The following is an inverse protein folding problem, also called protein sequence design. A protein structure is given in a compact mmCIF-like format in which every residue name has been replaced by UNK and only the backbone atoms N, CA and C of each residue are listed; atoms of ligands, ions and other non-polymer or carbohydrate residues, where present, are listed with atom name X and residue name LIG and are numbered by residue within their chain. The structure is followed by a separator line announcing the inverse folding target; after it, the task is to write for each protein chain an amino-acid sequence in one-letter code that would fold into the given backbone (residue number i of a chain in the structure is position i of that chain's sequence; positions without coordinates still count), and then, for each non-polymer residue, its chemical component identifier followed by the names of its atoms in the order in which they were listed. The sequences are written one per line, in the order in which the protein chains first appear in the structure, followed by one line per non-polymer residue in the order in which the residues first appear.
data_IF_860554260468
#
_entry.id   IF_860554260468
#
_cell.length_a   1.000
_cell.length_b   1.000
_cell.length_c   1.000
_cell.angle_alpha   90.00
_cell.angle_beta   90.00
_cell.angle_gamma   90.00
#
_symmetry.space_group_name_H-M   'P 1'
#
loop_
_entity.id
_entity.type
_entity.pdbx_description
1 polymer ?
#
# COMPACT_ATOMS: atom_id res chain seq x y z
N UNK A 1 11.60 -17.95 1.50
CA UNK A 1 12.55 -17.99 2.75
C UNK A 1 11.70 -18.79 3.53
N UNK A 2 11.82 -20.13 3.67
CA UNK A 2 10.76 -21.21 4.46
C UNK A 2 10.82 -21.16 6.15
N UNK A 3 10.40 -20.42 6.75
CA UNK A 3 10.61 -20.46 8.33
C UNK A 3 9.75 -22.13 8.53
N UNK A 4 10.44 -23.00 8.84
CA UNK A 4 10.07 -23.93 9.65
C UNK A 4 8.85 -24.23 10.76
N UNK A 5 7.26 -24.29 9.75
CA UNK A 5 6.50 -24.01 10.76
C UNK A 5 6.33 -25.07 11.73
N UNK A 6 6.52 -24.86 13.27
CA UNK A 6 6.71 -25.95 13.73
C UNK A 6 5.13 -26.67 13.86
N UNK A 7 5.14 -27.85 13.78
CA UNK A 7 3.71 -28.66 13.43
C UNK A 7 2.73 -28.39 14.22
N UNK A 8 1.82 -27.78 14.40
CA UNK A 8 0.65 -27.97 15.00
C UNK A 8 -0.14 -29.08 15.74
N UNK A 9 0.04 -30.04 15.44
CA UNK A 9 0.07 -31.56 15.67
C UNK A 9 0.72 -31.79 17.05
N UNK A 10 2.27 -31.43 16.32
CA UNK A 10 3.24 -31.78 17.66
C UNK A 10 3.07 -31.01 19.15
N UNK A 11 2.60 -29.37 18.53
CA UNK A 11 2.23 -28.97 19.72
C UNK A 11 1.36 -29.21 20.60
N UNK A 12 0.08 -29.81 20.24
CA UNK A 12 -1.23 -30.52 20.35
C UNK A 12 -1.03 -31.89 20.75
N UNK A 13 0.46 -32.41 20.54
CA UNK A 13 0.41 -33.73 21.04
C UNK A 13 0.99 -33.28 22.38
N UNK A 14 2.23 -32.49 22.60
CA UNK A 14 2.89 -32.14 23.55
C UNK A 14 1.91 -31.46 24.63
N UNK A 15 1.11 -31.09 24.41
CA UNK A 15 -0.42 -30.31 25.46
C UNK A 15 -0.75 -31.75 26.12
N UNK A 16 -1.46 -32.46 25.23
CA UNK A 16 -2.02 -33.38 26.29
C UNK A 16 -1.49 -34.34 27.04
N UNK A 17 0.10 -34.72 26.49
CA UNK A 17 1.24 -35.73 27.58
C UNK A 17 1.63 -34.50 28.81
N UNK A 18 1.88 -33.08 28.88
CA UNK A 18 1.83 -31.96 29.73
C UNK A 18 0.66 -32.02 31.02
N UNK A 19 -0.81 -32.57 30.05
CA UNK A 19 -1.92 -32.43 30.65
C UNK A 19 -1.77 -33.66 31.48
N UNK A 20 -1.75 -34.91 30.71
CA UNK A 20 -1.62 -36.06 31.20
C UNK A 20 -0.21 -36.56 32.78
N UNK A 21 0.54 -35.76 32.44
CA UNK A 21 1.50 -35.96 33.61
C UNK A 21 1.18 -35.05 34.64
N UNK A 22 0.53 -33.88 34.48
CA UNK A 22 -0.10 -33.09 35.43
C UNK A 22 -1.12 -34.12 36.11
N UNK A 23 -2.24 -34.66 35.61
CA UNK A 23 -3.42 -35.78 36.57
C UNK A 23 -2.40 -36.13 36.57
N UNK A 24 -1.35 -37.27 36.64
CA UNK A 24 -0.65 -38.25 37.31
C UNK A 24 -0.05 -37.69 38.35
N UNK A 25 0.34 -36.29 38.46
CA UNK A 25 1.26 -35.81 39.27
C UNK A 25 0.37 -35.21 40.53
N UNK A 26 -1.40 -35.12 40.00
CA UNK A 26 -2.43 -34.88 41.16
C UNK A 26 -2.51 -35.99 41.70
N UNK A 27 -2.89 -36.88 41.29
CA UNK A 27 -3.37 -38.11 41.52
C UNK A 27 -2.45 -39.17 42.75
N UNK A 28 -1.07 -39.07 42.14
CA UNK A 28 0.15 -39.14 43.72
C UNK A 28 -0.13 -37.92 44.32
N UNK A 29 -0.20 -36.84 44.82
CA UNK A 29 -0.31 -36.19 45.68
C UNK A 29 -1.66 -36.45 46.28
N UNK A 30 -2.99 -36.72 45.55
CA UNK A 30 -3.59 -37.45 46.74
C UNK A 30 -3.77 -38.44 47.32
N UNK A 31 -3.06 -39.29 46.72
CA UNK A 31 -2.77 -40.70 47.14
C UNK A 31 -1.48 -40.50 48.83
N UNK A 32 -0.56 -39.83 48.46
CA UNK A 32 0.76 -39.54 49.74
C UNK A 32 -0.24 -39.13 50.46
N UNK A 33 -1.08 -37.78 50.52
CA UNK A 33 -1.99 -37.28 51.51
C UNK A 33 -2.61 -38.22 52.06
N UNK A 34 -3.85 -39.38 51.54
CA UNK A 34 -4.18 -40.13 52.48
C UNK A 34 -3.56 -41.08 52.61
N UNK A 35 -1.90 -41.53 52.28
CA UNK A 35 -1.00 -42.55 53.24
C UNK A 35 -0.42 -41.39 54.06
N UNK A 36 -0.01 -40.18 53.86
CA UNK A 36 0.27 -39.45 55.25
C UNK A 36 -1.35 -39.44 56.14
N UNK A 37 -2.52 -39.38 56.03
CA UNK A 37 -3.64 -39.19 57.28
C UNK A 37 -3.38 -40.84 57.68
N UNK A 38 -3.31 -41.81 56.93
CA UNK A 38 -3.42 -43.33 56.93
C UNK A 38 -2.15 -43.40 58.21
N UNK A 39 -0.68 -42.85 57.73
CA UNK A 39 0.41 -43.35 59.00
C UNK A 39 0.25 -42.45 60.05
N UNK A 40 -0.32 -40.83 59.98
CA UNK A 40 -0.97 -40.44 60.99
C UNK A 40 -1.48 -40.82 61.75
N UNK A 41 -2.64 -41.65 61.56
CA UNK A 41 -3.65 -42.38 62.18
C UNK A 41 -3.42 -43.80 63.33
N UNK A 42 -2.58 -44.16 61.91
CA UNK A 42 -1.70 -45.43 62.26
C UNK A 42 -0.37 -45.42 63.54
N UNK A 43 0.16 -44.20 63.80
CA UNK A 43 1.55 -44.28 64.60
C UNK A 43 1.40 -43.02 65.83
N UNK A 44 0.72 -44.00 66.49
CA UNK A 44 0.34 -43.95 68.10
C UNK A 44 1.78 -43.86 68.99
N UNK A 45 2.98 -43.16 68.19
CA UNK A 45 4.26 -43.24 69.74
C UNK A 45 5.25 -44.18 68.62
N UNK A 46 6.04 -43.46 67.77
CA UNK A 46 8.05 -43.83 67.69
C UNK A 46 8.22 -42.41 66.97
N UNK A 47 9.12 -41.22 68.09
CA UNK A 47 9.73 -40.08 67.48
C UNK A 47 10.84 -40.70 66.32
N UNK A 48 10.35 -41.01 64.76
CA UNK A 48 10.77 -40.97 63.85
C UNK A 48 10.95 -40.13 62.59
N UNK A 49 11.43 -39.21 62.50
CA UNK A 49 11.80 -37.65 61.49
C UNK A 49 11.51 -38.13 60.08
N UNK A 50 10.21 -38.84 59.56
CA UNK A 50 10.27 -39.17 58.91
C UNK A 50 9.16 -37.77 57.90
N UNK A 51 8.51 -36.61 59.12
CA UNK A 51 7.66 -35.71 58.53
C UNK A 51 8.64 -34.70 58.04
N UNK A 52 9.95 -34.58 57.89
CA UNK A 52 10.73 -33.35 57.35
C UNK A 52 11.11 -33.71 55.81
N UNK A 53 11.35 -35.34 55.41
CA UNK A 53 11.39 -35.64 54.18
C UNK A 53 10.29 -35.66 53.38
N UNK A 54 8.88 -35.72 53.94
CA UNK A 54 8.09 -35.92 53.43
C UNK A 54 6.98 -34.34 53.29
N UNK A 55 7.66 -33.24 54.04
CA UNK A 55 7.32 -32.01 53.80
C UNK A 55 8.35 -31.27 52.76
N UNK A 56 9.78 -31.52 52.89
CA UNK A 56 10.50 -31.30 51.49
C UNK A 56 9.89 -31.78 50.13
N UNK A 57 9.53 -33.02 50.09
CA UNK A 57 8.60 -33.56 48.94
C UNK A 57 7.34 -33.04 48.47
N UNK A 58 6.49 -33.13 49.60
CA UNK A 58 5.13 -32.14 49.23
C UNK A 58 5.62 -30.54 48.70
N UNK A 59 6.84 -29.95 49.61
CA UNK A 59 7.67 -28.81 48.52
C UNK A 59 8.03 -28.59 47.44
N UNK A 60 8.83 -29.56 46.88
CA UNK A 60 9.59 -30.01 46.14
C UNK A 60 8.33 -30.51 44.82
N UNK A 61 7.49 -31.21 45.00
CA UNK A 61 6.22 -31.66 44.18
C UNK A 61 5.37 -30.35 43.83
N UNK A 62 5.41 -29.60 45.12
CA UNK A 62 4.28 -28.17 44.53
C UNK A 62 4.70 -27.02 43.42
N UNK A 63 6.28 -26.89 43.89
CA UNK A 63 6.98 -26.23 43.24
C UNK A 63 7.10 -26.96 41.95
N UNK A 64 7.48 -27.57 41.54
CA UNK A 64 7.21 -28.84 40.16
C UNK A 64 5.72 -28.47 39.59
N UNK A 65 4.49 -28.76 40.20
CA UNK A 65 3.52 -28.79 39.85
C UNK A 65 3.15 -26.72 39.32
N UNK A 66 3.84 -26.17 40.28
CA UNK A 66 3.28 -24.50 40.06
C UNK A 66 4.36 -24.39 38.96
N UNK A 67 5.39 -25.17 38.41
CA UNK A 67 6.42 -24.68 37.05
C UNK A 67 5.60 -25.05 36.94
N UNK A 68 4.90 -26.37 36.11
CA UNK A 68 4.13 -27.25 35.00
C UNK A 68 2.69 -26.06 34.98
N UNK A 69 2.28 -25.62 35.93
CA UNK A 69 0.89 -24.92 35.56
C UNK A 69 1.46 -23.29 34.70
N UNK A 70 2.73 -22.80 35.07
CA UNK A 70 3.49 -21.88 34.57
C UNK A 70 3.45 -22.29 33.03
N UNK A 71 4.21 -23.40 32.82
CA UNK A 71 4.36 -23.41 31.19
C UNK A 71 2.91 -24.10 30.54
N UNK A 72 2.17 -24.73 30.90
CA UNK A 72 1.54 -24.89 30.58
C UNK A 72 0.32 -23.33 30.27
N UNK A 73 0.34 -22.21 31.12
CA UNK A 73 -0.06 -21.30 30.80
C UNK A 73 0.41 -20.30 29.62
N UNK A 74 1.79 -20.25 29.71
CA UNK A 74 2.79 -19.86 28.54
C UNK A 74 2.46 -20.72 27.07
N UNK A 75 2.69 -21.76 27.20
CA UNK A 75 2.19 -22.62 25.64
C UNK A 75 0.35 -22.34 25.15
N UNK A 76 -0.11 -22.03 26.20
CA UNK A 76 -1.84 -21.68 25.66
C UNK A 76 -2.07 -20.40 25.38
N UNK A 77 -1.19 -19.46 25.87
CA UNK A 77 -1.31 -18.05 25.30
C UNK A 77 -0.65 -17.84 23.93
N UNK A 78 0.52 -19.02 23.87
CA UNK A 78 1.49 -18.87 22.47
C UNK A 78 0.56 -19.74 21.42
N UNK A 79 -0.24 -20.44 21.89
CA UNK A 79 -1.41 -21.30 20.69
C UNK A 79 -2.27 -20.72 20.51
N UNK A 80 -2.97 -19.75 21.55
CA UNK A 80 -3.92 -18.90 21.17
C UNK A 80 -3.45 -17.52 19.86
N UNK A 81 -2.24 -16.95 20.51
CA UNK A 81 -1.90 -16.11 19.86
C UNK A 81 -1.52 -16.67 18.32
N UNK A 82 -1.02 -17.92 18.17
CA UNK A 82 -1.07 -18.42 17.02
C UNK A 82 -1.98 -18.81 16.09
N UNK A 83 -2.98 -19.10 16.62
CA UNK A 83 -4.44 -18.98 15.96
C UNK A 83 -4.26 -17.63 15.37
N UNK A 84 -4.55 -16.97 16.50
CA UNK A 84 -5.38 -14.66 15.72
C UNK A 84 -4.62 -15.01 14.25
N UNK A 85 -3.04 -15.05 14.80
CA UNK A 85 -1.68 -14.87 13.31
C UNK A 85 -2.18 -16.06 12.20
N UNK A 86 -3.01 -17.12 12.31
CA UNK A 86 -3.25 -17.71 11.19
C UNK A 86 -4.72 -17.27 10.86
N UNK A 87 -5.59 -16.67 11.61
CA UNK A 87 -7.01 -16.13 11.14
C UNK A 87 -6.47 -14.79 10.16
N UNK A 88 -5.62 -14.47 10.70
CA UNK A 88 -4.86 -12.79 10.19
C UNK A 88 -4.14 -13.17 8.45
N UNK A 89 -3.63 -14.43 8.72
CA UNK A 89 -2.99 -14.98 7.08
C UNK A 89 -4.75 -15.58 6.27
N UNK A 90 -4.95 -15.80 6.60
CA UNK A 90 -6.23 -16.25 6.03
C UNK A 90 -6.73 -15.28 5.47
N UNK A 91 -7.11 -14.54 6.30
CA UNK A 91 -7.72 -12.63 6.02
C UNK A 91 -7.35 -12.27 4.70
N UNK A 92 -5.84 -12.38 5.03
CA UNK A 92 -5.17 -11.59 4.14
C UNK A 92 -5.06 -12.47 2.97
N UNK A 93 -4.66 -13.70 2.26
CA UNK A 93 -4.76 -14.88 1.73
C UNK A 93 -6.37 -14.39 0.73
N UNK A 94 -7.05 -14.22 1.86
CA UNK A 94 -8.54 -14.06 1.22
C UNK A 94 -8.84 -12.57 0.16
N UNK A 95 -8.64 -11.65 1.17
CA UNK A 95 -7.92 -10.18 0.40
C UNK A 95 -7.03 -10.34 -0.79
N UNK A 96 -6.20 -10.92 -0.92
CA UNK A 96 -5.21 -11.04 -1.54
C UNK A 96 -5.94 -11.96 -3.04
N UNK A 97 -6.46 -13.03 -3.09
CA UNK A 97 -7.35 -13.98 -4.27
C UNK A 97 -8.71 -12.96 -4.25
N UNK A 98 -9.16 -11.91 -3.94
CA UNK A 98 -9.93 -11.48 -4.19
C UNK A 98 -9.58 -10.38 -5.35
N UNK A 99 -8.36 -9.61 -4.79
CA UNK A 99 -7.63 -8.73 -5.63
C UNK A 99 -7.27 -9.28 -6.74
N UNK A 100 -6.81 -10.30 -6.50
CA UNK A 100 -6.06 -10.99 -8.21
C UNK A 100 -7.19 -11.33 -9.24
N UNK A 101 -8.16 -12.10 -8.35
CA UNK A 101 -9.39 -12.19 -9.53
C UNK A 101 -10.12 -10.81 -10.05
N UNK A 102 -10.27 -9.74 -9.25
CA UNK A 102 -10.56 -8.44 -9.71
C UNK A 102 -9.49 -8.01 -11.17
N UNK A 103 -8.05 -8.37 -10.74
CA UNK A 103 -7.47 -8.03 -11.58
C UNK A 103 -7.40 -8.63 -13.25
N UNK A 104 -7.55 -9.99 -12.81
CA UNK A 104 -7.53 -10.70 -13.90
C UNK A 104 -9.16 -10.58 -14.66
N UNK A 105 -10.37 -9.85 -14.21
CA UNK A 105 -11.77 -9.44 -14.70
C UNK A 105 -11.04 -8.44 -15.59
N UNK A 106 -10.96 -7.26 -14.87
CA UNK A 106 -10.01 -6.26 -15.49
C UNK A 106 -8.98 -6.64 -17.05
N UNK A 107 -8.02 -7.50 -16.42
CA UNK A 107 -7.25 -7.78 -17.96
C UNK A 107 -8.33 -8.46 -19.31
N UNK A 108 -9.27 -9.25 -18.88
CA UNK A 108 -10.03 -9.94 -19.66
C UNK A 108 -10.92 -8.76 -20.39
N UNK A 109 -11.47 -7.65 -19.67
CA UNK A 109 -12.05 -6.54 -19.79
C UNK A 109 -11.58 -5.84 -21.13
N UNK A 110 -9.96 -5.61 -20.83
CA UNK A 110 -9.04 -4.90 -21.12
C UNK A 110 -8.59 -5.84 -22.77
N UNK A 111 -8.89 -7.04 -23.16
CA UNK A 111 -8.82 -7.40 -23.98
C UNK A 111 -9.88 -7.52 -24.77
N UNK A 112 -11.11 -7.86 -24.36
CA UNK A 112 -12.38 -7.45 -25.30
C UNK A 112 -11.97 -6.22 -25.64
N UNK A 113 -11.88 -5.10 -25.19
CA UNK A 113 -11.72 -3.93 -25.89
C UNK A 113 -10.54 -3.69 -27.13
N UNK A 114 -9.47 -4.42 -26.70
CA UNK A 114 -8.67 -4.44 -27.60
C UNK A 114 -8.47 -5.00 -29.00
N UNK A 115 -9.36 -6.25 -28.76
CA UNK A 115 -9.58 -6.74 -29.85
C UNK A 115 -11.16 -6.29 -30.85
N UNK A 116 -11.90 -5.48 -29.75
CA UNK A 116 -12.70 -4.90 -30.71
C UNK A 116 -12.03 -3.53 -31.33
N UNK A 117 -11.18 -2.91 -30.98
CA UNK A 117 -10.38 -1.77 -31.87
C UNK A 117 -9.91 -2.30 -32.79
N UNK A 118 -9.10 -3.59 -32.97
CA UNK A 118 -8.56 -4.48 -33.77
C UNK A 118 -9.53 -4.34 -34.65
N UNK A 119 -10.34 -5.07 -34.51
CA UNK A 119 -11.65 -5.27 -35.64
C UNK A 119 -11.90 -4.11 -36.03
N UNK A 120 -12.22 -3.12 -35.56
CA UNK A 120 -12.71 -2.00 -36.16
C UNK A 120 -11.69 -1.35 -37.22
N UNK A 121 -10.36 -1.19 -36.37
CA UNK A 121 -8.95 -0.70 -37.21
C UNK A 121 -9.23 -1.23 -38.75
N UNK A 122 -9.49 -2.93 -38.63
CA UNK A 122 -9.29 -3.50 -39.87
C UNK A 122 -10.56 -3.58 -41.01
N UNK A 123 -11.23 -2.94 -40.11
CA UNK A 123 -13.03 -2.53 -40.89
C UNK A 123 -12.64 -1.14 -41.40
N UNK A 124 -12.10 0.24 -41.16
CA UNK A 124 -11.81 1.11 -41.49
C UNK A 124 -10.78 1.03 -42.36
N UNK A 125 -9.82 0.58 -42.38
CA UNK A 125 -8.81 -0.37 -43.74
C UNK A 125 -9.51 -0.37 -44.30
N UNK A 126 -10.22 -1.72 -44.65
CA UNK A 126 -11.04 -2.58 -45.56
C UNK A 126 -11.93 -1.24 -46.37
N UNK A 127 -12.72 -0.36 -45.40
CA UNK A 127 -13.23 0.88 -46.17
C UNK A 127 -12.23 1.65 -47.25
N UNK A 128 -11.68 2.13 -46.40
CA UNK A 128 -10.23 3.10 -47.31
C UNK A 128 -10.18 2.32 -48.13
N UNK A 129 -9.63 1.46 -48.39
CA UNK A 129 -9.25 0.64 -49.46
C UNK A 129 -10.51 0.18 -50.76
N UNK A 130 -11.28 0.01 -50.24
CA UNK A 130 -12.58 -0.25 -50.88
C UNK A 130 -12.88 0.95 -51.89
N UNK A 131 -12.78 2.78 -51.04
CA UNK A 131 -12.77 3.43 -51.73
C UNK A 131 -11.62 4.28 -52.43
N UNK A 132 -10.41 3.48 -52.46
CA UNK A 132 -9.25 3.95 -53.03
C UNK A 132 -9.76 2.88 -54.62
N UNK A 133 -10.23 1.96 -53.82
CA UNK A 133 -10.51 1.56 -55.63
C UNK A 133 -11.78 1.76 -56.22
N UNK A 134 -12.59 2.00 -55.69
CA UNK A 134 -13.86 2.61 -56.76
C UNK A 134 -13.28 4.12 -57.36
N UNK A 135 -12.44 5.08 -56.93
CA UNK A 135 -12.27 6.18 -56.85
C UNK A 135 -10.65 5.72 -58.29
N UNK A 136 -9.75 4.71 -58.26
CA UNK A 136 -9.02 4.34 -59.02
C UNK A 136 -10.13 4.12 -60.29
N UNK A 137 -11.36 3.30 -60.37
CA UNK A 137 -12.10 2.63 -61.12
C UNK A 137 -12.77 3.73 -61.84
N UNK A 138 -13.53 5.08 -60.92
CA UNK A 138 -13.77 6.16 -61.64
C UNK A 138 -12.94 6.83 -62.60
N UNK A 139 -11.36 7.12 -62.12
CA UNK A 139 -10.79 7.33 -62.66
C UNK A 139 -10.47 7.02 -64.39
N UNK A 140 -10.22 5.48 -63.87
CA UNK A 140 -10.26 4.79 -65.36
C UNK A 140 -11.21 4.90 -66.40
N UNK A 141 -12.41 4.90 -65.75
CA UNK A 141 -13.41 5.36 -66.68
C UNK A 141 -13.98 7.18 -67.46
N UNK A 142 -13.11 7.80 -66.14
CA UNK A 142 -13.09 9.32 -66.69
C UNK A 142 -12.17 9.41 -67.69
N UNK A 143 -11.24 8.63 -67.95
CA UNK A 143 -9.76 8.59 -68.87
C UNK A 143 -10.47 8.37 -70.18
N UNK A 144 -11.45 6.87 -70.25
CA UNK A 144 -11.63 6.36 -71.63
C UNK A 144 -13.01 7.30 -71.88
N UNK A 145 -13.57 8.28 -71.22
CA UNK A 145 -14.56 9.11 -71.35
C UNK A 145 -14.05 10.38 -72.22
N UNK A 146 -12.90 10.83 -71.71
CA UNK A 146 -12.26 11.91 -72.40
C UNK A 146 -11.76 11.35 -73.59
N UNK A 147 -11.27 10.90 -73.71
CA UNK A 147 -11.03 9.54 -75.00
C UNK A 147 -11.33 9.77 -76.21
N UNK A 148 -12.80 9.17 -75.62
CA UNK A 148 -13.76 9.49 -76.51
C UNK A 148 -14.65 10.95 -76.96
N UNK A 149 -14.49 11.73 -76.17
CA UNK A 149 -14.63 12.78 -76.17
C UNK A 149 -13.70 13.66 -77.21
N UNK A 150 -12.62 13.33 -76.98
CA UNK A 150 -11.08 13.44 -78.31
C UNK A 150 -11.27 13.09 -79.50
N UNK A 151 -11.97 12.04 -79.24
CA UNK A 151 -12.20 11.21 -80.76
C UNK A 151 -13.32 11.93 -81.29
N UNK A 152 -14.66 11.95 -80.74
CA UNK A 152 -15.54 12.66 -81.46
C UNK A 152 -15.37 14.28 -81.61
N UNK A 153 -14.66 15.18 -81.14
CA UNK A 153 -14.21 16.14 -81.58
C UNK A 153 -13.49 16.05 -82.42
N UNK A 154 -12.40 14.92 -82.92
CA UNK A 154 -11.76 15.17 -84.27
C UNK A 154 -12.75 14.41 -85.71
N UNK A 155 -13.63 13.87 -84.71
CA UNK A 155 -14.74 13.76 -86.56
C UNK A 155 -15.31 14.74 -86.49
N UNK A 156 -15.93 15.27 -85.90
CA UNK A 156 -17.05 16.84 -85.37
C UNK A 156 -15.66 17.56 -86.43
N UNK A 157 -14.67 18.05 -86.07
CA UNK A 157 -13.75 18.67 -86.75
C UNK A 157 -13.58 18.30 -88.67
N UNK A 158 -13.33 16.74 -88.78
CA UNK A 158 -14.02 16.47 -89.67
C UNK A 158 -14.46 16.36 -90.71
N UNK A 159 -15.30 15.98 -90.25
CA UNK A 159 -16.86 16.45 -90.86
C UNK A 159 -17.12 18.14 -91.07
N UNK A 160 -16.77 18.85 -90.21
CA UNK A 160 -17.29 20.40 -90.74
C UNK A 160 -16.34 20.55 -91.79
N UNK A 161 -15.02 19.97 -91.79
CA UNK A 161 -14.22 20.51 -93.16
C UNK A 161 -14.72 19.90 -93.94
N UNK A 162 -15.27 18.64 -94.43
CA UNK A 162 -15.92 18.44 -95.28
C UNK A 162 -17.15 19.24 -95.71
N UNK A 163 -17.82 19.47 -94.94
CA UNK A 163 -18.91 20.71 -95.18
C UNK A 163 -18.39 21.49 -95.93
N UNK A 164 -17.40 22.28 -95.22
CA UNK A 164 -17.38 23.78 -96.02
C UNK A 164 -16.67 23.19 -96.96
N UNK A 165 -15.71 22.12 -97.15
CA UNK A 165 -15.73 21.89 -98.78
C UNK A 165 -16.44 21.76 -99.52
N UNK A 166 -17.47 20.94 -99.47
CA UNK A 166 -19.09 20.64 -100.13
C UNK A 166 -19.64 21.79 -100.26
N UNK A 167 -19.93 22.96 -99.44
CA UNK A 167 -20.28 24.37 -99.77
C UNK A 167 -19.75 25.03 -100.75
N UNK A 168 -18.26 25.34 -100.36
CA UNK A 168 -17.33 25.44 -101.71
C UNK A 168 -17.81 25.53 -103.06
N UNK A 169 -18.25 23.63 -103.09
CA UNK A 169 -18.31 23.54 -104.35
C UNK A 169 -19.53 23.40 -104.78
N UNK A 170 -20.44 23.73 -104.43
CA UNK A 170 -21.65 24.21 -104.78
C UNK A 170 -21.81 25.39 -104.80
N UNK A 171 -21.00 26.24 -104.70
CA UNK A 171 -20.73 27.53 -104.31
C UNK A 171 -20.72 27.91 -106.03
N UNK A 172 -19.15 27.25 -106.54
CA UNK A 172 -18.50 26.99 -107.03
C UNK A 172 -19.27 26.53 -108.33
N UNK A 173 -19.92 25.02 -108.54
CA UNK A 173 -21.64 24.97 -109.35
C UNK A 173 -22.40 25.94 -109.60
N UNK A 174 -22.86 26.57 -108.77
CA UNK A 174 -23.52 27.77 -108.51
C UNK A 174 -23.53 28.95 -109.38
N UNK A 175 -22.41 29.06 -109.42
CA UNK A 175 -21.53 30.03 -110.35
C UNK A 175 -21.45 30.25 -112.08
N UNK A 176 -20.39 28.77 -112.06
CA UNK A 176 -20.94 27.81 -113.51
C UNK A 176 -22.13 27.85 -114.02
N UNK A 177 -23.35 27.17 -113.29
CA UNK A 177 -24.73 27.77 -113.92
C UNK A 177 -25.18 28.91 -113.94
N UNK A 178 -24.76 29.93 -113.50
CA UNK A 178 -25.51 31.30 -113.70
C UNK A 178 -24.50 31.99 -115.47
N UNK A 179 -23.24 31.67 -115.03
CA UNK A 179 -22.53 31.83 -116.54
C UNK A 179 -22.97 31.31 -117.67
N UNK A 180 -23.39 30.00 -118.03
CA UNK A 180 -24.06 29.24 -118.85
C UNK A 180 -25.48 29.65 -118.70
N UNK A 181 -26.13 30.07 -117.68
CA UNK A 181 -27.26 30.92 -118.04
C UNK A 181 -27.17 32.23 -118.84
N UNK A 182 -26.42 33.07 -118.91
CA UNK A 182 -25.76 34.22 -119.34
C UNK A 182 -25.56 34.04 -120.95
N UNK A 183 -24.67 32.86 -120.89
CA UNK A 183 -24.71 32.63 -122.14
C UNK A 183 -25.51 31.79 -123.44
N UNK A 184 -26.40 31.08 -122.82
CA UNK A 184 -27.51 30.95 -122.65
C UNK A 184 -28.78 32.27 -123.36
N UNK A 185 -28.62 32.90 -122.76
CA UNK A 185 -29.23 34.50 -123.20
C UNK A 185 -28.83 35.44 -124.14
N UNK A 186 -27.30 35.15 -124.14
CA UNK A 186 -26.67 35.74 -125.45
C UNK A 186 -27.15 34.96 -126.64
N UNK A 187 -27.24 33.99 -126.79
CA UNK A 187 -27.40 32.96 -128.02
C UNK A 187 -28.48 33.33 -128.29
N UNK A 188 -30.02 33.73 -127.81
CA UNK A 188 -31.39 33.72 -127.88
C UNK A 188 -31.55 35.51 -128.73
N UNK A 189 -30.02 36.23 -128.86
CA UNK A 189 -30.21 37.50 -129.08
C UNK A 189 -29.51 37.57 -130.75
N UNK A 190 -29.68 37.05 -131.07
CA UNK A 190 -29.25 37.39 -132.80
C UNK A 190 -30.50 36.50 -133.48
N UNK A 191 -30.68 37.89 -134.83
CA UNK A 191 -31.76 37.01 -135.75
C UNK A 191 -31.38 36.69 -137.03
N UNK A 192 -32.05 35.31 -137.35
CA UNK A 192 -31.99 35.09 -138.44
C UNK A 192 -33.11 33.78 -139.17
N UNK A 193 -34.29 34.52 -138.68
CA UNK A 193 -35.69 34.19 -138.99
C UNK A 193 -36.23 33.88 -140.54
N UNK A 194 -35.22 32.65 -141.04
CA UNK A 194 -36.47 32.02 -142.11
C UNK A 194 -35.78 30.22 -142.49
N UNK A 195 -34.63 30.38 -141.62
CA UNK A 195 -34.12 28.66 -141.27
C UNK A 195 -35.49 28.29 -140.17
N UNK A 196 -35.35 29.31 -139.33
CA UNK A 196 -36.28 29.26 -137.85
C UNK A 196 -37.44 28.88 -137.82
N UNK A 197 -38.24 28.82 -138.57
CA UNK A 197 -39.64 27.84 -138.50
C UNK A 197 -39.64 26.44 -138.78
N UNK A 198 -38.22 25.62 -139.17
CA UNK A 198 -38.22 24.57 -139.49
C UNK A 198 -36.88 23.90 -138.44
N UNK A 199 -36.59 24.68 -137.72
CA UNK A 199 -35.49 24.65 -136.47
C UNK A 199 -36.90 24.63 -135.19
N UNK A 200 -37.71 25.62 -135.27
CA UNK A 200 -38.49 25.56 -134.37
C UNK A 200 -39.41 24.50 -133.96
N UNK A 201 -40.09 23.88 -135.07
CA UNK A 201 -40.96 22.28 -134.93
C UNK A 201 -39.85 21.44 -133.92
N UNK A 202 -38.63 21.44 -134.66
CA UNK A 202 -37.39 20.26 -133.92
C UNK A 202 -37.02 20.61 -132.51
N UNK A 203 -37.06 22.46 -132.19
CA UNK A 203 -36.85 22.73 -131.31
C UNK A 203 -37.77 23.00 -130.34
N UNK A 204 -39.19 23.01 -130.85
CA UNK A 204 -40.38 22.38 -129.95
C UNK A 204 -40.15 21.70 -129.39
N UNK A 205 -39.97 20.00 -130.16
CA UNK A 205 -39.75 18.93 -129.96
C UNK A 205 -38.36 18.95 -128.65
N UNK A 206 -37.74 19.04 -128.78
CA UNK A 206 -36.33 19.85 -128.16
C UNK A 206 -36.65 20.65 -127.24
N UNK A 207 -37.35 21.11 -126.86
CA UNK A 207 -38.15 21.87 -125.69
C UNK A 207 -38.75 21.68 -124.97
N UNK A 208 -39.98 20.70 -125.35
CA UNK A 208 -40.89 19.66 -124.90
C UNK A 208 -39.58 18.46 -123.95
N UNK A 209 -38.80 18.37 -124.58
CA UNK A 209 -38.18 17.26 -123.72
C UNK A 209 -37.58 17.60 -123.28
N UNK A 210 -36.81 19.09 -123.22
CA UNK A 210 -36.14 19.97 -122.10
C UNK A 210 -36.49 20.23 -121.29
N UNK A 211 -38.62 20.20 -121.18
CA UNK A 211 -39.31 20.80 -119.91
C UNK A 211 -39.77 19.49 -119.77
N UNK A 212 -39.58 18.58 -120.20
CA UNK A 212 -39.57 16.99 -119.68
C UNK A 212 -38.57 16.58 -118.50
N UNK A 213 -37.37 17.33 -119.40
CA UNK A 213 -35.93 17.04 -118.09
C UNK A 213 -35.98 17.98 -116.99
N UNK A 214 -36.80 19.09 -117.64
CA UNK A 214 -36.67 20.35 -116.35
C UNK A 214 -38.07 19.48 -114.94
N UNK A 215 -38.97 18.90 -115.76
CA UNK A 215 -40.14 18.79 -114.74
C UNK A 215 -39.25 17.29 -113.99
N UNK A 216 -38.79 16.56 -114.80
CA UNK A 216 -37.95 15.64 -114.04
C UNK A 216 -36.88 15.90 -113.32
N UNK A 217 -36.31 16.92 -113.29
CA UNK A 217 -34.97 17.76 -112.96
C UNK A 217 -35.45 18.43 -111.90
N UNK A 218 -37.22 19.03 -111.75
CA UNK A 218 -37.78 19.57 -110.78
C UNK A 218 -38.89 18.89 -109.79
N UNK A 219 -38.89 17.57 -110.44
CA UNK A 219 -39.41 16.58 -109.50
C UNK A 219 -37.83 15.91 -108.94
N UNK A 220 -37.08 15.52 -109.01
CA UNK A 220 -35.79 15.13 -108.38
C UNK A 220 -35.12 16.34 -107.51
N UNK A 221 -35.59 17.47 -108.02
CA UNK A 221 -35.27 18.68 -106.91
C UNK A 221 -36.21 18.85 -106.04
N UNK A 222 -37.45 18.57 -106.20
CA UNK A 222 -38.58 18.14 -105.25
C UNK A 222 -38.39 17.03 -104.04
N UNK A 223 -38.30 16.23 -104.57
CA UNK A 223 -37.36 14.90 -104.13
C UNK A 223 -36.30 14.85 -103.12
N UNK A 224 -35.44 15.93 -103.78
CA UNK A 224 -34.37 15.75 -102.58
C UNK A 224 -33.85 16.73 -101.99
N UNK A 225 -35.32 17.89 -101.99
CA UNK A 225 -35.92 18.90 -101.02
C UNK A 225 -36.58 18.16 -100.07
N UNK A 226 -37.34 16.88 -100.12
CA UNK A 226 -38.59 16.51 -99.07
C UNK A 226 -37.25 15.66 -98.82
N UNK A 227 -36.40 14.73 -98.88
CA UNK A 227 -35.33 13.99 -98.53
C UNK A 227 -34.16 14.89 -97.49
N UNK A 228 -34.41 15.83 -97.58
CA UNK A 228 -33.38 17.05 -97.10
C UNK A 228 -34.11 17.34 -95.87
N UNK A 229 -35.46 17.70 -96.17
CA UNK A 229 -36.27 18.07 -94.96
C UNK A 229 -36.49 16.86 -94.24
N UNK A 230 -36.76 15.85 -94.38
CA UNK A 230 -36.61 14.61 -93.72
C UNK A 230 -35.24 14.36 -92.75
N UNK A 231 -34.56 14.78 -93.54
CA UNK A 231 -32.99 14.66 -92.60
C UNK A 231 -33.11 15.64 -91.84
N UNK A 232 -33.64 16.93 -92.07
CA UNK A 232 -33.37 17.74 -91.24
C UNK A 232 -34.02 17.59 -89.85
N UNK A 233 -35.68 17.00 -90.12
CA UNK A 233 -36.33 16.66 -89.19
C UNK A 233 -35.67 15.58 -88.25
N UNK A 234 -35.23 14.50 -88.91
CA UNK A 234 -34.41 13.81 -87.74
C UNK A 234 -33.21 14.18 -87.15
N UNK A 235 -32.16 14.87 -87.98
CA UNK A 235 -31.65 15.67 -86.72
C UNK A 235 -31.67 16.60 -86.12
N UNK A 236 -32.95 17.32 -86.49
CA UNK A 236 -33.31 17.90 -85.46
C UNK A 236 -34.60 17.03 -84.37
N UNK A 237 -34.88 16.01 -84.76
CA UNK A 237 -34.84 14.86 -83.57
C UNK A 237 -34.06 14.05 -82.69
N UNK A 238 -32.56 13.92 -83.34
CA UNK A 238 -31.46 13.12 -82.77
C UNK A 238 -30.97 14.52 -82.01
N UNK A 239 -30.89 15.80 -82.44
CA UNK A 239 -30.73 16.81 -81.56
C UNK A 239 -31.09 17.41 -79.99
N UNK A 240 -32.90 16.98 -80.11
CA UNK A 240 -33.73 17.10 -79.33
C UNK A 240 -33.21 15.70 -77.89
N UNK A 241 -33.37 14.91 -78.67
CA UNK A 241 -32.72 13.53 -77.64
C UNK A 241 -31.16 13.65 -76.79
N UNK A 242 -30.37 14.24 -77.49
CA UNK A 242 -29.03 14.51 -76.98
C UNK A 242 -29.33 15.22 -75.77
N UNK A 243 -30.08 16.31 -76.36
CA UNK A 243 -30.23 17.64 -75.57
C UNK A 243 -31.04 16.81 -74.12
N UNK A 244 -32.42 16.31 -74.38
CA UNK A 244 -32.56 15.16 -73.58
C UNK A 244 -31.82 14.46 -72.24
N UNK A 245 -30.85 13.80 -72.62
CA UNK A 245 -29.99 12.85 -72.51
C UNK A 245 -28.88 13.81 -71.43
N UNK A 246 -28.69 14.95 -72.51
CA UNK A 246 -27.51 15.60 -71.67
C UNK A 246 -28.44 16.37 -69.98
N UNK A 247 -29.44 16.86 -70.00
CA UNK A 247 -29.85 17.42 -69.05
C UNK A 247 -30.54 16.37 -67.97
N UNK A 248 -30.90 15.23 -68.28
CA UNK A 248 -30.79 13.57 -67.55
C UNK A 248 -29.61 13.11 -66.92
N UNK A 249 -28.33 13.89 -67.46
CA UNK A 249 -27.14 13.46 -67.13
C UNK A 249 -27.20 14.89 -65.79
N UNK A 250 -27.16 15.61 -66.09
CA UNK A 250 -27.04 17.15 -65.43
C UNK A 250 -27.83 17.34 -64.04
N UNK A 251 -29.17 16.56 -64.01
CA UNK A 251 -30.07 16.55 -62.99
C UNK A 251 -29.54 15.54 -62.03
N UNK A 252 -29.20 14.36 -62.67
CA UNK A 252 -28.57 13.45 -62.09
C UNK A 252 -27.04 13.62 -61.32
N UNK A 253 -26.05 14.46 -62.04
CA UNK A 253 -25.03 14.72 -61.24
C UNK A 253 -25.47 15.99 -60.24
N UNK A 254 -26.17 16.76 -60.36
CA UNK A 254 -27.12 17.88 -59.48
C UNK A 254 -27.19 16.94 -58.03
N UNK A 255 -28.03 15.77 -58.28
CA UNK A 255 -28.47 14.91 -57.12
C UNK A 255 -27.29 13.95 -56.43
N UNK A 256 -26.05 14.06 -57.16
CA UNK A 256 -25.39 13.03 -56.43
C UNK A 256 -24.22 13.99 -55.20
N UNK A 257 -24.31 15.47 -56.23
CA UNK A 257 -23.75 16.82 -55.36
C UNK A 257 -24.03 16.74 -54.45
N UNK A 258 -25.53 17.21 -54.09
CA UNK A 258 -26.41 17.00 -53.34
C UNK A 258 -25.72 16.05 -51.75
N UNK A 259 -26.19 14.47 -52.32
CA UNK A 259 -26.20 13.50 -51.90
C UNK A 259 -24.45 13.87 -51.09
N UNK A 260 -23.76 13.82 -51.77
CA UNK A 260 -22.19 14.00 -50.96
C UNK A 260 -21.65 15.39 -50.11
N UNK A 261 -22.80 16.57 -50.71
CA UNK A 261 -22.32 17.82 -49.96
C UNK A 261 -23.50 17.64 -48.33
N UNK A 262 -24.49 16.33 -48.25
CA UNK A 262 -24.90 15.86 -47.27
C UNK A 262 -24.55 14.93 -46.40
N UNK A 263 -23.55 13.79 -47.02
CA UNK A 263 -22.56 12.78 -46.14
C UNK A 263 -21.21 13.75 -45.83
N UNK A 264 -20.59 14.80 -46.52
CA UNK A 264 -19.66 15.65 -46.19
C UNK A 264 -20.13 16.54 -44.80
N UNK A 265 -21.03 16.88 -44.52
CA UNK A 265 -21.93 17.17 -43.15
C UNK A 265 -22.47 16.81 -42.63
N UNK A 266 -22.56 15.54 -42.28
CA UNK A 266 -22.69 14.53 -41.58
C UNK A 266 -21.38 14.12 -40.99
N UNK A 267 -20.26 13.67 -41.52
CA UNK A 267 -19.37 13.63 -41.17
C UNK A 267 -18.53 14.49 -40.50
N UNK A 268 -18.57 15.69 -41.12
CA UNK A 268 -17.87 17.18 -40.22
C UNK A 268 -18.92 16.98 -38.57
N UNK A 269 -20.05 16.61 -38.87
CA UNK A 269 -20.51 16.98 -37.74
C UNK A 269 -20.18 15.57 -36.83
N UNK A 270 -19.89 14.67 -37.21
CA UNK A 270 -19.56 13.51 -36.33
C UNK A 270 -18.19 13.68 -35.67
N UNK A 271 -17.30 14.43 -36.73
CA UNK A 271 -15.77 14.60 -36.21
C UNK A 271 -15.65 15.47 -35.31
N UNK A 272 -16.78 16.58 -35.46
CA UNK A 272 -16.91 17.77 -33.92
C UNK A 272 -17.42 16.91 -32.88
N UNK A 273 -18.21 16.21 -32.84
CA UNK A 273 -18.21 15.54 -32.00
C UNK A 273 -17.90 14.54 -31.44
N UNK A 274 -16.89 14.08 -31.93
CA UNK A 274 -15.23 13.06 -31.87
C UNK A 274 -14.47 13.80 -31.06
N UNK A 275 -14.21 15.59 -31.69
CA UNK A 275 -13.36 15.78 -30.83
C UNK A 275 -13.79 16.55 -29.66
N UNK A 276 -14.98 16.93 -29.63
CA UNK A 276 -15.59 17.31 -28.41
C UNK A 276 -15.54 16.17 -26.93
N UNK A 277 -15.72 15.30 -27.30
CA UNK A 277 -15.45 13.76 -26.42
C UNK A 277 -14.06 13.91 -26.01
N UNK A 278 -13.27 13.55 -27.03
CA UNK A 278 -11.74 13.87 -26.69
C UNK A 278 -11.24 15.18 -25.98
N UNK A 279 -11.50 16.34 -26.21
CA UNK A 279 -11.39 17.30 -25.10
C UNK A 279 -11.77 16.70 -23.86
N UNK A 280 -13.33 16.02 -23.71
CA UNK A 280 -13.65 16.36 -22.14
C UNK A 280 -12.96 15.14 -21.88
N UNK A 281 -12.68 13.63 -22.47
CA UNK A 281 -12.10 12.80 -21.67
C UNK A 281 -10.28 13.52 -20.83
N UNK A 282 -9.49 14.14 -22.11
CA UNK A 282 -8.40 15.07 -21.99
C UNK A 282 -8.43 15.82 -20.47
N UNK A 283 -9.72 16.29 -20.14
CA UNK A 283 -9.87 17.44 -19.27
C UNK A 283 -10.09 16.21 -17.74
N UNK A 284 -11.30 15.09 -18.17
CA UNK A 284 -11.34 14.43 -16.95
C UNK A 284 -9.82 13.80 -16.94
N UNK A 285 -9.08 13.17 -17.46
CA UNK A 285 -7.84 12.59 -16.97
C UNK A 285 -6.90 13.31 -16.56
N UNK A 286 -6.81 14.84 -16.61
CA UNK A 286 -5.78 15.58 -16.52
C UNK A 286 -6.51 15.98 -14.14
N UNK A 287 -7.82 16.00 -14.56
CA UNK A 287 -8.36 15.92 -13.11
C UNK A 287 -8.10 15.24 -12.34
N UNK A 288 -8.13 13.46 -13.12
CA UNK A 288 -7.59 12.80 -12.15
C UNK A 288 -5.99 12.27 -11.86
N UNK A 289 -5.58 12.75 -12.82
CA UNK A 289 -4.32 12.95 -12.21
C UNK A 289 -3.52 14.30 -11.28
N UNK A 290 -4.75 15.32 -11.34
CA UNK A 290 -4.34 16.08 -10.35
C UNK A 290 -5.05 15.80 -9.14
N UNK A 291 -5.56 14.74 -8.75
CA UNK A 291 -6.19 14.06 -7.57
C UNK A 291 -5.11 12.57 -7.23
N UNK A 292 -4.58 12.61 -8.11
CA UNK A 292 -4.13 11.19 -7.71
C UNK A 292 -2.77 11.86 -7.02
N UNK A 293 -2.26 12.98 -7.50
CA UNK A 293 -0.83 13.76 -6.95
C UNK A 293 -1.65 14.46 -5.69
N UNK A 294 -2.42 14.64 -5.63
CA UNK A 294 -2.94 15.44 -4.46
C UNK A 294 -2.61 14.44 -3.36
N UNK A 295 -3.30 13.46 -3.54
CA UNK A 295 -3.78 11.64 -2.97
C UNK A 295 -2.02 11.18 -2.50
N UNK A 296 -1.35 11.42 -3.44
CA UNK A 296 0.41 11.00 -2.89
C UNK A 296 0.62 12.01 -2.27
N UNK A 297 0.62 13.46 -2.10
CA UNK A 297 1.24 14.34 -1.10
C UNK A 297 0.74 14.10 -0.32
N UNK A 298 -0.51 13.95 0.17
CA UNK A 298 -1.56 13.96 1.36
C UNK A 298 -0.90 12.49 2.30
N UNK A 299 -0.59 11.10 1.15
CA UNK A 299 0.26 10.25 1.72
C UNK A 299 1.69 10.21 2.71
N UNK A 300 2.25 11.13 1.54
CA UNK A 300 3.34 11.36 2.04
C UNK A 300 3.38 11.92 3.60
N UNK A 301 2.77 13.20 3.47
CA UNK A 301 2.53 14.00 4.58
C UNK A 301 2.24 13.11 5.84
N UNK A 302 1.42 12.56 6.11
CA UNK A 302 0.72 11.64 6.50
C UNK A 302 1.87 10.44 7.23
N UNK A 303 2.44 10.08 6.27
CA UNK A 303 3.75 9.09 6.70
C UNK A 303 4.58 9.94 7.38
N UNK A 304 5.37 11.46 7.00
CA UNK A 304 5.94 11.92 8.21
C UNK A 304 5.38 12.27 9.05
N UNK A 305 4.12 12.74 9.61
CA UNK A 305 4.15 13.16 10.51
C UNK A 305 3.55 11.41 11.49
N UNK A 306 3.71 10.47 10.95
CA UNK A 306 3.62 9.00 12.00
C UNK A 306 5.16 8.74 11.96
N UNK A 307 6.08 9.07 11.44
CA UNK A 307 7.51 9.04 11.77
C UNK A 307 8.07 9.92 12.80
N UNK A 308 7.26 10.81 12.83
CA UNK A 308 7.95 11.90 13.72
C UNK A 308 6.99 11.37 15.17
N UNK A 309 5.73 11.02 15.22
CA UNK A 309 5.05 10.31 16.26
C UNK A 309 5.76 9.24 16.49
N UNK A 310 6.22 8.27 15.77
CA UNK A 310 7.27 7.26 16.50
C UNK A 310 8.28 7.91 16.77
N UNK A 311 9.31 8.69 16.38
CA UNK A 311 10.44 9.56 16.59
C UNK A 311 10.41 9.53 18.02
N UNK A 312 9.51 10.52 18.49
CA UNK A 312 9.26 11.11 19.69
C UNK A 312 8.81 9.95 20.80
N UNK A 313 7.96 8.80 20.66
CA UNK A 313 7.83 7.64 21.26
C UNK A 313 8.75 7.07 21.77
N UNK A 314 10.03 6.76 21.00
CA UNK A 314 11.46 6.36 20.91
C UNK A 314 12.27 7.32 21.91
N UNK A 315 12.27 8.74 21.63
CA UNK A 315 13.07 9.20 22.22
C UNK A 315 12.43 9.41 23.74
N UNK A 316 10.80 9.69 24.03
CA UNK A 316 10.65 9.77 25.25
C UNK A 316 10.78 8.00 26.11
N UNK A 317 10.43 7.05 25.50
CA UNK A 317 10.85 5.56 26.02
C UNK A 317 12.45 5.40 25.95
N UNK A 318 13.97 6.12 25.53
CA UNK A 318 14.91 6.25 25.65
C UNK A 318 15.08 7.43 27.16
N UNK A 319 14.68 8.05 27.40
CA UNK A 319 14.60 9.21 29.00
C UNK A 319 13.86 8.00 29.72
N UNK A 320 13.48 7.65 29.60
CA UNK A 320 12.78 6.72 30.84
C UNK A 320 13.66 5.36 30.81
N UNK A 321 14.28 4.84 30.27
CA UNK A 321 15.37 3.87 30.51
C UNK A 321 16.81 4.19 30.40
N UNK A 322 17.28 5.69 30.64
CA UNK A 322 17.90 6.21 31.32
C UNK A 322 17.56 6.33 32.53
N UNK A 323 16.45 7.05 33.28
CA UNK A 323 15.88 7.28 34.06
C UNK A 323 16.28 6.47 35.22
N UNK A 324 15.75 4.74 34.36
CA UNK A 324 15.44 3.61 35.32
C UNK A 324 16.78 2.85 34.88
N UNK A 325 17.82 3.17 34.84
CA UNK A 325 19.11 3.08 34.77
C UNK A 325 19.78 3.64 36.31
N UNK A 326 19.33 5.07 36.05
CA UNK A 326 20.09 5.74 37.19
C UNK A 326 19.24 5.48 38.50
N UNK A 327 18.16 4.98 38.46
CA UNK A 327 17.51 4.23 39.99
C UNK A 327 18.29 3.06 40.37
N UNK A 328 18.41 2.22 39.21
CA UNK A 328 18.75 0.86 39.34
C UNK A 328 20.24 1.32 39.79
N UNK A 329 21.04 1.89 39.71
CA UNK A 329 22.87 2.57 40.18
C UNK A 329 22.29 2.72 41.30
N UNK A 330 21.37 4.09 41.84
CA UNK A 330 21.18 4.27 42.74
C UNK A 330 20.94 3.35 43.70
N UNK A 331 20.22 2.30 43.65
CA UNK A 331 19.53 1.24 44.17
C UNK A 331 20.69 0.30 44.44
N UNK A 332 21.35 0.12 44.00
CA UNK A 332 22.73 -1.08 43.78
C UNK A 332 23.98 -0.06 44.68
N UNK A 333 24.16 1.03 44.54
CA UNK A 333 24.80 1.81 45.63
C UNK A 333 24.45 2.08 46.84
N UNK A 334 22.96 2.06 47.29
CA UNK A 334 22.56 1.92 48.22
C UNK A 334 22.58 0.64 49.18
N UNK A 335 22.54 0.05 48.75
CA UNK A 335 22.62 -1.88 48.51
C UNK A 335 23.92 -1.55 48.95
N UNK A 336 24.95 -1.70 47.99
CA UNK A 336 26.83 -1.82 48.25
C UNK A 336 26.64 -1.11 49.69
N UNK A 337 26.43 -0.19 49.98
CA UNK A 337 26.41 0.87 51.23
C UNK A 337 26.11 0.59 52.36
N UNK A 338 25.07 -0.33 52.61
CA UNK A 338 23.93 -1.25 53.12
C UNK A 338 25.08 -2.07 53.47
N UNK A 339 25.69 -2.82 52.66
CA UNK A 339 26.35 -4.10 52.80
C UNK A 339 27.72 -3.92 53.80
N UNK A 340 27.98 -2.49 53.06
CA UNK A 340 29.55 -2.34 53.65
C UNK A 340 29.29 -1.98 55.54
N UNK A 341 27.72 -0.73 55.70
CA UNK A 341 27.31 -0.63 57.32
C UNK A 341 27.15 -1.57 58.26
N UNK A 342 26.66 -2.82 57.22
CA UNK A 342 26.53 -4.17 58.18
C UNK A 342 27.55 -4.43 58.52
N UNK A 343 28.67 -4.69 57.34
CA UNK A 343 29.92 -5.63 57.94
C UNK A 343 30.22 -4.60 58.74
N UNK A 344 30.81 -3.25 58.83
CA UNK A 344 31.07 -2.71 59.76
C UNK A 344 30.50 -3.09 61.45
N UNK A 345 29.05 -3.13 61.58
CA UNK A 345 28.55 -3.15 62.90
C UNK A 345 28.81 -4.53 62.87
N UNK A 346 29.18 -5.39 62.49
CA UNK A 346 29.38 -7.18 62.93
C UNK A 346 30.74 -7.10 63.44
N UNK A 347 31.71 -6.30 62.44
CA UNK A 347 33.10 -6.05 63.37
C UNK A 347 32.64 -5.34 64.63
N UNK A 348 32.13 -4.29 64.82
CA UNK A 348 32.38 -3.69 66.04
C UNK A 348 31.32 -4.50 67.08
N UNK A 349 30.40 -5.75 66.54
CA UNK A 349 29.86 -6.34 67.20
C UNK A 349 30.99 -6.87 67.85
N UNK A 350 31.58 -8.05 66.88
CA UNK A 350 32.82 -8.62 66.55
C UNK A 350 34.08 -8.31 68.33
N UNK A 351 34.24 -6.66 67.92
CA UNK A 351 35.04 -6.22 68.77
C UNK A 351 34.48 -5.66 70.44
N UNK A 352 33.01 -5.65 70.34
CA UNK A 352 32.85 -5.24 71.66
C UNK A 352 32.55 -6.75 72.23
N UNK A 353 32.37 -8.03 71.68
CA UNK A 353 32.12 -9.27 72.34
C UNK A 353 33.79 -9.80 72.56
N UNK A 354 34.80 -9.24 71.90
CA UNK A 354 35.79 -9.46 72.54
C UNK A 354 36.21 -8.88 74.08
N UNK A 355 35.98 -7.31 73.93
CA UNK A 355 36.43 -6.53 75.10
C UNK A 355 35.32 -7.66 75.86
N UNK A 356 34.29 -7.86 75.92
CA UNK A 356 33.41 -8.16 77.20
C UNK A 356 33.49 -9.79 77.26
N UNK A 357 34.74 -10.55 76.51
CA UNK A 357 34.86 -11.48 76.93
C UNK A 357 36.77 -11.53 77.70
N UNK A 358 37.36 -10.33 77.46
CA UNK A 358 38.60 -10.02 78.01
C UNK A 358 38.03 -9.21 79.54
N UNK A 359 37.19 -8.88 79.59
CA UNK A 359 36.40 -8.54 80.79
C UNK A 359 36.17 -9.16 81.99
N UNK A 360 35.57 -10.74 81.40
CA UNK A 360 35.19 -11.32 81.66
C UNK A 360 36.16 -12.40 82.59
N UNK A 361 37.02 -12.56 81.87
CA UNK A 361 38.63 -13.24 81.83
C UNK A 361 39.33 -12.25 83.05
N UNK A 362 39.16 -11.03 82.90
CA UNK A 362 40.06 -10.05 84.20
C UNK A 362 39.05 -10.50 85.19
N UNK A 363 37.41 -10.42 85.25
CA UNK A 363 36.71 -10.50 86.60
C UNK A 363 37.03 -12.28 86.86
N UNK A 364 37.44 -13.25 86.01
CA UNK A 364 37.47 -14.16 86.76
C UNK A 364 38.68 -14.63 87.14
N UNK A 365 39.90 -13.79 86.82
CA UNK A 365 41.05 -13.83 87.58
C UNK A 365 41.66 -12.80 88.62
N UNK A 366 40.49 -12.01 88.86
CA UNK A 366 39.66 -10.76 89.97
C UNK A 366 39.34 -11.77 90.85
N UNK A 367 38.56 -12.48 90.17
CA UNK A 367 37.87 -13.55 91.54
C UNK A 367 38.56 -14.76 92.08
N UNK A 368 39.65 -15.30 91.16
CA UNK A 368 40.59 -16.05 91.53
C UNK A 368 41.43 -15.11 92.79
N UNK A 369 41.85 -14.17 92.53
CA UNK A 369 42.70 -13.30 93.71
C UNK A 369 42.36 -13.22 94.31
N UNK A 370 40.45 -12.58 94.56
CA UNK A 370 39.67 -12.94 95.63
C UNK A 370 39.81 -13.18 96.49
N UNK A 371 39.67 -14.79 96.25
CA UNK A 371 39.57 -16.11 96.36
C UNK A 371 40.84 -16.65 97.09
N UNK A 372 41.78 -16.44 96.26
CA UNK A 372 42.96 -16.22 97.36
C UNK A 372 43.35 -15.56 98.55
N UNK A 373 42.86 -14.51 98.06
CA UNK A 373 42.99 -13.32 99.24
C UNK A 373 42.36 -13.71 100.54
N UNK A 374 40.93 -14.03 100.07
CA UNK A 374 40.16 -14.97 100.93
C UNK A 374 40.65 -16.31 102.09
N UNK A 375 41.28 -16.70 101.08
CA UNK A 375 42.11 -18.50 101.84
C UNK A 375 43.71 -17.42 102.51
N UNK A 376 44.15 -16.54 102.13
CA UNK A 376 45.28 -16.00 102.88
C UNK A 376 44.44 -14.80 103.83
N UNK A 377 43.48 -14.57 103.89
CA UNK A 377 42.68 -14.04 105.24
C UNK A 377 42.43 -14.70 106.37
N UNK A 378 42.07 -15.99 105.87
CA UNK A 378 41.70 -17.19 106.42
C UNK A 378 42.89 -18.16 107.09
N UNK A 379 43.85 -17.76 106.46
CA UNK A 379 45.30 -18.53 107.37
C UNK A 379 45.71 -17.12 108.05
N UNK A 380 45.39 -16.20 107.82
CA UNK A 380 46.25 -15.03 109.12
C UNK A 380 45.45 -15.08 110.35
N UNK A 381 43.68 -15.13 109.73
CA UNK A 381 43.07 -15.38 111.06
C UNK A 381 43.36 -16.46 112.03
N UNK A 382 43.44 -18.05 110.97
CA UNK A 382 43.80 -19.46 111.73
C UNK A 382 45.40 -18.83 112.85
N UNK A 383 46.41 -17.92 112.46
CA UNK A 383 47.72 -17.55 112.76
C UNK A 383 47.60 -16.61 113.81
N UNK A 384 46.51 -15.71 113.78
CA UNK A 384 46.03 -14.95 114.64
C UNK A 384 45.49 -15.71 116.13
N UNK A 385 44.16 -16.78 115.41
CA UNK A 385 43.81 -17.68 116.44
C UNK A 385 45.36 -18.27 117.19
N UNK A 386 46.09 -18.90 116.43
CA UNK A 386 47.29 -19.77 117.05
C UNK A 386 47.80 -18.50 117.91
N UNK A 387 48.59 -17.28 117.59
CA UNK A 387 49.26 -16.77 118.35
C UNK A 387 48.15 -16.24 119.58
N UNK A 388 47.15 -15.95 119.51
CA UNK A 388 46.18 -15.59 120.93
C UNK A 388 45.95 -16.90 121.71
N UNK A 389 45.84 -17.88 121.34
CA UNK A 389 46.67 -19.38 122.82
C UNK A 389 47.90 -18.88 123.10
N UNK A 390 48.74 -18.97 122.17
CA UNK A 390 50.11 -18.99 122.38
C UNK A 390 50.56 -17.82 123.46
N UNK A 391 49.95 -16.40 123.35
CA UNK A 391 49.62 -15.27 124.43
C UNK A 391 48.96 -15.42 125.69
N UNK A 392 48.32 -16.38 125.44
CA UNK A 392 46.89 -16.57 126.85
C UNK A 392 47.69 -17.90 127.71
N UNK A 393 48.87 -18.75 126.77
CA UNK A 393 49.92 -19.61 127.53
C UNK A 393 51.14 -18.72 128.47
N UNK A 394 51.88 -17.46 127.75
CA UNK A 394 51.98 -16.89 128.49
C UNK A 394 51.98 -15.90 129.31
N UNK A 395 50.80 -16.16 129.48
CA UNK A 395 49.83 -14.70 130.39
C UNK A 395 50.16 -15.69 131.60
N UNK A 396 49.82 -16.85 131.22
CA UNK A 396 49.18 -18.07 132.67
C UNK A 396 50.45 -17.94 133.40
N UNK A 397 51.58 -18.05 133.18
CA UNK A 397 52.79 -17.93 133.92
C UNK A 397 53.20 -16.77 134.32
N UNK A 398 52.69 -15.66 133.99
CA UNK A 398 53.38 -13.91 134.65
C UNK A 398 51.94 -13.53 135.47
N UNK A 399 50.69 -13.76 135.50
CA UNK A 399 49.50 -13.76 136.23
C UNK A 399 49.48 -14.56 137.60
N UNK A 400 50.33 -15.03 138.00
CA UNK A 400 50.72 -15.66 139.51
C UNK A 400 50.32 -14.34 140.47
N UNK A 401 50.21 -13.16 140.35
CA UNK A 401 50.21 -11.74 141.33
C UNK A 401 49.36 -10.90 140.06
N UNK A 402 48.25 -11.46 140.93
CA UNK A 402 47.02 -10.48 141.19
C UNK A 402 46.77 -9.30 140.08
N UNK A 403 45.71 -9.23 139.51
CA UNK A 403 44.13 -9.85 139.74
C UNK A 403 43.19 -8.39 139.75
N UNK A 404 42.42 -7.95 138.97
CA UNK A 404 41.65 -8.64 137.83
C UNK A 404 40.61 -7.35 137.28
N UNK A 405 40.36 -6.99 136.15
CA UNK A 405 39.06 -6.13 135.45
C UNK A 405 38.68 -6.84 134.75
N UNK A 406 37.48 -6.47 134.17
CA UNK A 406 36.46 -6.66 132.65
C UNK A 406 35.49 -7.66 132.94
N UNK A 407 34.56 -6.97 132.16
CA UNK A 407 33.38 -7.42 131.68
C UNK A 407 32.69 -6.11 131.06
N UNK A 408 31.47 -6.03 129.80
CA UNK A 408 31.95 -7.33 128.58
C UNK A 408 30.87 -6.55 127.58
N UNK A 409 30.40 -6.26 126.40
CA UNK A 409 29.61 -6.04 125.30
C UNK A 409 29.81 -5.40 124.40
N UNK A 410 29.63 -6.32 122.85
CA UNK A 410 29.32 -5.88 121.95
C UNK A 410 27.56 -5.53 121.38
N UNK A 411 27.57 -5.68 120.36
CA UNK A 411 28.08 -5.34 118.75
C UNK A 411 27.51 -4.51 118.06
N UNK A 412 28.06 -4.24 116.86
CA UNK A 412 28.92 -4.38 116.01
C UNK A 412 28.76 -4.24 114.60
N UNK A 413 29.46 -4.12 113.88
CA UNK A 413 29.32 -3.98 112.17
C UNK A 413 30.53 -2.80 111.52
N UNK A 414 31.30 -2.71 111.12
CA UNK A 414 32.19 -2.96 110.13
C UNK A 414 31.65 -2.10 108.62
N UNK A 415 32.81 -1.39 107.99
CA UNK A 415 34.21 -1.19 107.30
C UNK A 415 33.34 -1.24 106.00
N UNK A 416 33.16 0.25 105.08
CA UNK A 416 34.91 0.64 104.81
C UNK A 416 35.27 0.17 103.44
N UNK A 417 35.42 0.60 102.12
CA UNK A 417 36.02 0.19 101.47
C UNK A 417 36.14 1.35 99.88
N UNK A 418 36.95 2.09 99.66
CA UNK A 418 37.42 2.91 98.57
C UNK A 418 36.78 2.11 97.50
N UNK A 419 36.43 3.40 96.25
CA UNK A 419 38.04 2.76 94.71
C UNK A 419 37.29 2.33 93.57
N UNK A 420 36.74 3.37 92.56
CA UNK A 420 37.24 3.23 91.43
C UNK A 420 36.86 2.44 90.61
N UNK A 421 36.76 2.86 89.03
CA UNK A 421 36.66 2.38 87.83
C UNK A 421 36.30 1.59 87.10
N UNK A 422 35.72 2.45 85.51
CA UNK A 422 35.00 1.43 84.41
C UNK A 422 33.20 0.73 84.12
N UNK A 423 32.95 1.43 83.58
CA UNK A 423 32.79 1.57 82.16
C UNK A 423 31.74 2.15 81.63
N UNK A 424 32.35 2.65 79.99
CA UNK A 424 31.42 3.78 79.45
C UNK A 424 31.05 2.46 78.74
N UNK A 425 29.82 3.01 77.54
CA UNK A 425 29.45 2.81 76.34
C UNK A 425 27.76 2.06 76.38
N UNK A 426 27.36 3.56 75.39
CA UNK A 426 26.16 3.28 74.60
C UNK A 426 25.57 4.65 74.51
N UNK A 427 26.18 5.02 73.12
CA UNK A 427 25.78 6.21 72.35
C UNK A 427 24.62 5.33 71.37
N UNK A 428 24.34 5.75 70.06
CA UNK A 428 23.88 7.17 70.14
C UNK A 428 22.33 7.01 69.92
N UNK A 429 21.23 8.49 69.88
CA UNK A 429 20.52 9.01 68.73
C UNK A 429 19.88 10.11 68.91
N UNK A 430 20.78 11.37 68.18
CA UNK A 430 20.70 12.36 67.54
C UNK A 430 19.46 13.68 68.15
N UNK A 431 20.15 14.77 68.49
CA UNK A 431 19.95 15.39 68.70
C UNK A 431 19.81 16.58 67.27
N UNK A 432 18.92 17.52 67.07
CA UNK A 432 18.82 19.27 66.29
C UNK A 432 18.78 18.86 64.68
N UNK A 433 17.82 19.54 64.59
CA UNK A 433 17.77 20.87 63.49
C UNK A 433 18.63 21.39 62.38
N UNK A 434 18.30 22.19 61.19
CA UNK A 434 17.55 23.02 61.04
C UNK A 434 17.58 22.83 59.84
N UNK A 435 16.49 23.47 58.97
CA UNK A 435 16.10 24.43 57.96
C UNK A 435 16.45 24.12 56.56
N UNK A 436 15.65 24.23 55.76
CA UNK A 436 14.99 25.60 54.58
C UNK A 436 14.33 24.89 53.61
N UNK A 437 13.28 25.24 53.77
CA UNK A 437 12.36 25.57 52.13
C UNK A 437 12.81 26.61 51.00
N UNK A 438 12.47 26.45 49.73
CA UNK A 438 11.59 27.04 49.62
C UNK A 438 10.90 26.23 48.04
N UNK A 439 9.42 26.30 48.35
CA UNK A 439 9.21 27.31 47.43
C UNK A 439 8.50 27.21 45.89
N UNK A 440 7.42 27.35 45.72
CA UNK A 440 6.80 27.46 44.16
C UNK A 440 7.02 26.31 43.40
N UNK A 441 5.81 26.14 42.16
CA UNK A 441 5.09 26.97 41.71
C UNK A 441 3.91 26.09 40.52
N UNK A 442 2.56 25.76 40.80
CA UNK A 442 1.37 26.41 39.93
C UNK A 442 1.28 26.11 38.17
N UNK A 443 0.44 25.80 37.84
CA UNK A 443 -0.48 25.58 36.99
C UNK A 443 -0.42 24.62 36.19
N UNK A 444 -1.85 23.64 35.37
CA UNK A 444 -2.26 24.19 34.77
C UNK A 444 -2.53 23.57 33.43
N UNK A 445 -4.00 23.34 32.70
CA UNK A 445 -4.41 23.00 31.78
C UNK A 445 -3.82 21.94 31.40
N UNK A 446 -5.01 20.51 30.75
CA UNK A 446 -6.03 21.19 30.05
C UNK A 446 -5.67 21.95 28.54
N UNK A 447 -5.39 20.79 27.23
CA UNK A 447 -5.41 20.28 26.05
C UNK A 447 -6.29 18.72 25.74
N UNK A 448 -7.19 18.60 25.28
CA UNK A 448 -7.70 19.14 24.17
C UNK A 448 -7.92 18.42 22.67
N UNK A 449 -9.05 17.95 22.63
CA UNK A 449 -8.87 17.32 21.34
C UNK A 449 -8.80 17.87 20.15
N UNK A 450 -8.18 17.72 18.98
CA UNK A 450 -9.46 18.75 17.75
C UNK A 450 -9.80 17.03 16.80
N UNK A 451 -11.24 17.23 16.56
CA UNK A 451 -12.03 16.94 15.24
C UNK A 451 -11.22 17.99 13.45
N UNK A 452 -11.40 17.38 13.06
CA UNK A 452 -11.44 18.27 11.83
C UNK A 452 -11.54 16.59 10.81
N UNK A 453 -12.80 16.27 9.80
CA UNK A 453 -13.83 17.03 9.01
C UNK A 453 -12.64 17.56 8.06
N UNK A 454 -12.51 16.81 6.58
CA UNK A 454 -12.87 16.93 5.48
C UNK A 454 -13.39 15.75 4.64
#
# INVERSE_FOLDING_TARGET
MAAAAADPAALAKQCKELQRKLDEALRERDDLVRDLESFCLSDGGTTFNSSSVLQERIYSTEKELAQHRAALAATTAERDGLREDLEAVKEAKRRAEQGFKAQLDRATALDKELSFYQAQSARVVGERDRAVWEGEELKAANLRLEQQLREASSRAETEAAQRAQLERQLADTQQQLKAAQAKAAEAEALPGLRQELAAARAEGERLAERERQLEQAGADLRSQLADAQAAAEAAAAEAAETQRSTDELAAAHAVVQQQLRGEVAELQGSVAQLEAQLQAAQAAAEEARGAQQAAEAAAVEQQQRQEADVAALVAHHAEEVVSLRQQLTQQQEAAAAARTAVDEAAKEKVAALVRLSEAESGRSKAGGRIEQLTKEVATLRQQLEEATREKVAALMRVADMQGGGGRAGSPGRTDSANGDADKPGRSPAKQQQSAASPAKQRAGGWWGSPARAH
#
